data_IF_759713582071
#
_entry.id   IF_759713582071
#
_cell.length_a   1.000
_cell.length_b   1.000
_cell.length_c   1.000
_cell.angle_alpha   90.00
_cell.angle_beta   90.00
_cell.angle_gamma   90.00
#
_symmetry.space_group_name_H-M   'P 1'
#
loop_
_entity.id
_entity.type
_entity.pdbx_description
1 polymer ?
#
# COMPACT_ATOMS: atom_id res chain seq x y z
N UNK A 1 -18.80 36.19 -26.11
CA UNK A 1 -20.17 35.88 -25.10
C UNK A 1 -19.23 36.92 -24.06
N UNK A 2 -20.25 38.38 -23.91
CA UNK A 2 -19.90 38.77 -22.61
C UNK A 2 -20.48 38.16 -21.16
N UNK A 3 -20.27 37.58 -20.43
CA UNK A 3 -20.77 37.10 -19.36
C UNK A 3 -21.30 38.02 -18.40
N UNK A 4 -22.65 38.19 -17.91
CA UNK A 4 -23.36 38.88 -16.90
C UNK A 4 -22.83 38.47 -16.00
N UNK A 5 -22.73 39.68 -15.05
CA UNK A 5 -21.85 39.18 -13.55
C UNK A 5 -22.76 38.33 -12.86
N UNK A 6 -23.67 37.54 -13.37
CA UNK A 6 -24.23 36.38 -12.31
C UNK A 6 -23.81 35.24 -13.31
N UNK A 7 -23.62 34.86 -14.24
CA UNK A 7 -22.77 34.30 -15.13
C UNK A 7 -21.03 33.86 -14.99
N UNK A 8 -20.46 35.16 -14.22
CA UNK A 8 -19.16 35.18 -13.89
C UNK A 8 -19.20 34.56 -12.55
N UNK A 9 -20.49 34.92 -11.69
CA UNK A 9 -20.37 34.25 -10.31
C UNK A 9 -20.23 33.27 -10.36
N UNK A 10 -20.98 32.74 -11.61
CA UNK A 10 -21.15 31.03 -11.33
C UNK A 10 -20.29 30.26 -11.60
N UNK A 11 -19.23 30.98 -13.12
CA UNK A 11 -18.16 30.37 -13.38
C UNK A 11 -16.89 30.18 -12.33
N UNK A 12 -16.83 31.53 -11.59
CA UNK A 12 -16.02 31.46 -10.31
C UNK A 12 -16.16 30.42 -9.38
N UNK A 13 -17.24 30.34 -9.01
CA UNK A 13 -18.20 29.04 -7.80
C UNK A 13 -17.59 27.65 -8.76
N UNK A 14 -17.77 27.71 -9.81
CA UNK A 14 -17.52 26.05 -10.69
C UNK A 14 -15.82 26.17 -10.67
N UNK A 15 -15.30 26.82 -11.02
CA UNK A 15 -13.75 27.11 -10.91
C UNK A 15 -13.15 26.54 -9.11
N UNK A 16 -13.96 27.09 -8.29
CA UNK A 16 -13.22 26.89 -7.25
C UNK A 16 -13.94 25.69 -6.51
N UNK A 17 -14.97 25.24 -7.40
CA UNK A 17 -15.39 24.11 -6.41
C UNK A 17 -14.39 23.12 -7.39
N UNK A 18 -13.89 23.27 -8.63
CA UNK A 18 -13.06 22.06 -9.28
C UNK A 18 -11.71 22.46 -8.96
N UNK A 19 -11.04 23.52 -8.20
CA UNK A 19 -9.73 23.73 -7.36
C UNK A 19 -9.69 22.43 -6.04
N UNK A 20 -10.86 22.65 -5.04
CA UNK A 20 -11.22 22.07 -4.14
C UNK A 20 -11.20 20.45 -4.56
N UNK A 21 -11.87 20.47 -5.48
CA UNK A 21 -11.76 18.90 -5.97
C UNK A 21 -10.72 18.01 -6.45
N UNK A 22 -9.54 18.79 -7.07
CA UNK A 22 -8.20 18.61 -7.60
C UNK A 22 -7.22 18.50 -6.06
N UNK A 23 -7.27 19.09 -5.09
CA UNK A 23 -7.00 18.86 -4.09
C UNK A 23 -6.95 17.88 -3.41
N UNK A 24 -8.47 17.60 -3.04
CA UNK A 24 -8.95 16.12 -2.62
C UNK A 24 -8.77 14.95 -3.68
N UNK A 25 -7.97 15.01 -5.02
CA UNK A 25 -7.79 13.98 -5.93
C UNK A 25 -5.93 13.63 -5.32
N UNK A 26 -5.30 14.77 -5.34
CA UNK A 26 -3.66 15.42 -4.73
C UNK A 26 -3.53 14.48 -3.83
N UNK A 27 -4.92 14.79 -2.53
CA UNK A 27 -4.79 13.98 -1.35
C UNK A 27 -5.15 12.61 -1.28
N UNK A 28 -5.97 11.90 -2.43
CA UNK A 28 -5.96 10.60 -2.73
C UNK A 28 -5.03 9.88 -3.12
N UNK A 29 -4.39 10.88 -4.04
CA UNK A 29 -2.88 10.63 -4.54
C UNK A 29 -1.76 10.18 -3.85
N UNK A 30 -1.41 11.00 -2.84
CA UNK A 30 -0.49 10.93 -2.39
C UNK A 30 -0.73 10.04 -0.52
N UNK A 31 -2.24 9.65 -0.63
CA UNK A 31 -2.74 8.97 1.06
C UNK A 31 -2.09 7.39 -0.22
N UNK A 32 -2.51 7.58 -1.53
CA UNK A 32 -2.45 5.84 -2.15
C UNK A 32 -0.89 5.79 -2.50
N UNK A 33 -0.02 6.05 -0.98
CA UNK A 33 1.16 5.33 -0.95
C UNK A 33 1.11 4.14 -1.22
N UNK A 34 1.56 3.62 -2.85
CA UNK A 34 1.74 2.52 -3.18
C UNK A 34 2.09 1.27 -2.36
N UNK A 35 1.19 0.72 -1.59
CA UNK A 35 1.35 -0.56 -0.70
C UNK A 35 1.97 -1.72 -1.41
N UNK A 36 3.65 -1.16 -1.53
CA UNK A 36 4.73 -1.82 -2.05
C UNK A 36 5.11 -2.44 -0.73
N UNK A 37 3.89 -3.89 -0.35
CA UNK A 37 4.25 -5.18 0.32
C UNK A 37 5.78 -5.30 -0.30
N UNK A 38 6.59 -5.18 1.29
CA UNK A 38 7.84 -5.71 0.91
C UNK A 38 7.87 -6.98 0.51
N UNK A 39 7.36 -7.86 0.94
CA UNK A 39 6.92 -9.11 -0.31
C UNK A 39 5.60 -9.39 -0.32
N UNK A 40 4.99 -9.79 -1.73
CA UNK A 40 3.64 -10.04 -1.94
C UNK A 40 3.59 -11.81 -1.72
N UNK A 41 2.79 -12.25 -0.69
CA UNK A 41 2.32 -13.49 -1.20
C UNK A 41 0.92 -13.78 -2.04
N UNK A 42 1.03 -15.08 -2.43
CA UNK A 42 0.13 -15.66 -3.24
C UNK A 42 -1.09 -15.89 -2.27
N UNK A 43 -2.18 -15.78 -3.33
CA UNK A 43 -3.43 -16.44 -2.11
C UNK A 43 -3.94 -18.18 -1.55
N UNK A 44 -3.18 -18.98 -2.06
CA UNK A 44 -3.06 -19.95 -1.28
C UNK A 44 -1.78 -19.59 -0.11
N UNK A 45 -0.98 -18.91 -0.04
CA UNK A 45 -0.02 -18.86 1.41
C UNK A 45 -0.48 -17.68 2.39
N UNK A 46 -1.76 -16.66 1.80
CA UNK A 46 -2.35 -15.79 2.58
C UNK A 46 -3.91 -16.45 3.51
N UNK A 47 -3.66 -18.08 2.29
CA UNK A 47 -5.20 -18.75 3.14
C UNK A 47 -4.60 -19.34 4.46
N UNK A 48 -3.45 -20.00 4.32
CA UNK A 48 -2.52 -21.12 4.83
C UNK A 48 -2.46 -19.81 6.01
N UNK A 49 -1.75 -19.05 6.09
CA UNK A 49 -1.45 -17.78 7.10
C UNK A 49 -2.36 -17.63 8.03
N UNK A 50 -3.75 -17.35 7.41
CA UNK A 50 -5.12 -17.31 7.91
C UNK A 50 -5.53 -18.76 8.82
N UNK A 51 -5.27 -19.37 8.27
CA UNK A 51 -5.98 -20.93 9.19
C UNK A 51 -4.78 -20.98 10.31
N UNK A 52 -4.16 -20.74 10.16
CA UNK A 52 -2.44 -20.83 10.98
C UNK A 52 -2.94 -20.13 12.20
N UNK A 53 -3.25 -18.71 11.43
CA UNK A 53 -3.51 -17.66 13.38
C UNK A 53 -4.70 -17.85 13.56
N UNK A 54 -5.78 -18.32 13.46
CA UNK A 54 -7.00 -18.73 14.01
C UNK A 54 -6.46 -20.33 14.38
N UNK A 55 -5.81 -21.27 14.09
CA UNK A 55 -5.75 -21.99 15.29
C UNK A 55 -4.73 -22.05 16.17
N UNK A 56 -3.59 -21.43 16.09
CA UNK A 56 -2.09 -21.29 16.88
C UNK A 56 -2.06 -19.34 17.41
N UNK A 57 -3.01 -19.04 17.41
CA UNK A 57 -2.85 -17.15 17.28
C UNK A 57 -1.61 -16.50 16.20
N UNK A 58 -2.14 -15.16 16.54
CA UNK A 58 -1.18 -14.53 15.48
C UNK A 58 0.36 -14.23 15.99
N UNK A 59 0.49 -14.13 17.05
CA UNK A 59 2.22 -13.65 17.42
C UNK A 59 2.65 -14.95 17.37
N UNK A 60 2.23 -16.29 17.79
CA UNK A 60 3.24 -17.45 17.60
C UNK A 60 3.51 -17.73 16.03
N UNK A 61 2.37 -17.41 14.97
CA UNK A 61 2.52 -17.77 13.84
C UNK A 61 3.78 -16.72 12.76
N UNK A 62 3.36 -15.27 13.51
CA UNK A 62 4.35 -13.94 13.28
C UNK A 62 5.87 -14.60 13.52
N UNK A 63 6.09 -15.24 14.53
CA UNK A 63 7.10 -15.52 15.04
C UNK A 63 7.77 -16.47 14.19
N UNK A 64 7.29 -17.52 14.21
CA UNK A 64 7.55 -18.64 13.18
C UNK A 64 7.75 -18.67 11.66
N UNK A 65 7.09 -17.39 11.18
CA UNK A 65 7.13 -17.09 10.02
C UNK A 65 8.39 -16.50 9.55
N UNK A 66 8.85 -15.30 10.68
CA UNK A 66 10.07 -14.35 10.90
C UNK A 66 11.06 -15.53 11.12
N UNK A 67 11.13 -16.50 11.59
CA UNK A 67 12.45 -17.29 11.99
C UNK A 67 12.56 -18.04 10.64
N UNK A 68 11.88 -18.64 10.17
CA UNK A 68 12.04 -19.30 8.73
C UNK A 68 12.58 -18.43 7.64
N UNK A 69 11.43 -17.22 7.86
CA UNK A 69 12.56 -16.42 6.59
C UNK A 69 13.64 -16.18 6.77
N UNK A 70 14.03 -15.42 8.65
CA UNK A 70 15.40 -15.30 8.78
C UNK A 70 16.38 -16.28 8.33
N UNK A 71 16.16 -17.32 8.95
CA UNK A 71 16.90 -18.76 8.16
C UNK A 71 17.76 -18.88 7.29
N UNK A 72 16.57 -19.23 6.15
CA UNK A 72 16.32 -18.84 4.85
C UNK A 72 17.29 -17.65 4.14
N UNK A 73 17.38 -16.94 4.66
CA UNK A 73 18.04 -15.70 3.93
C UNK A 73 19.57 -15.85 4.86
N UNK A 74 19.85 -16.19 6.02
CA UNK A 74 20.93 -16.79 6.38
C UNK A 74 21.74 -17.35 5.43
N UNK A 75 21.27 -18.50 5.11
CA UNK A 75 21.69 -19.41 3.99
C UNK A 75 21.94 -19.07 2.60
N UNK A 76 21.21 -18.00 2.21
CA UNK A 76 21.49 -17.24 0.88
C UNK A 76 22.78 -16.54 0.90
N UNK A 77 22.78 -15.91 2.39
CA UNK A 77 24.22 -14.96 2.36
C UNK A 77 25.20 -15.44 2.40
N UNK A 78 25.43 -16.94 3.22
CA UNK A 78 26.64 -17.95 2.91
C UNK A 78 26.60 -18.03 1.56
N UNK A 79 25.70 -18.30 0.73
CA UNK A 79 25.72 -18.87 -0.52
C UNK A 79 26.84 -17.93 -1.58
N UNK A 80 26.88 -16.43 -1.40
CA UNK A 80 27.01 -15.13 -1.91
C UNK A 80 28.68 -15.16 -1.66
N UNK A 81 28.78 -15.75 -0.07
CA UNK A 81 30.07 -15.51 0.46
C UNK A 81 31.36 -16.21 -0.10
N UNK A 82 30.89 -17.29 -0.99
CA UNK A 82 32.39 -18.61 -1.85
C UNK A 82 32.98 -17.71 -3.09
N UNK A 83 32.32 -16.67 -3.40
CA UNK A 83 33.29 -15.79 -4.39
C UNK A 83 33.81 -14.73 -4.29
N UNK A 84 34.89 -14.53 -3.32
CA UNK A 84 35.98 -13.59 -4.04
C UNK A 84 37.31 -14.38 -3.27
#
# INVERSE_FOLDING_TARGET
MKLNNEEKKQLSTAIDNMNDALDVFIELYNESEEDVSIIEFEDQTIKAIKRAVDAYGKEAVSKKINTIITEIFSFLAETKGSKS
#
